data_IF_384005865294
#
_entry.id   IF_384005865294
#
_cell.length_a   1.000
_cell.length_b   1.000
_cell.length_c   1.000
_cell.angle_alpha   90.00
_cell.angle_beta   90.00
_cell.angle_gamma   90.00
#
_symmetry.space_group_name_H-M   'P 1'
#
loop_
_entity.id
_entity.type
_entity.pdbx_description
1 polymer ?
#
# COMPACT_ATOMS: atom_id res chain seq x y z
N UNK A 1 -13.13 -4.54 19.57
CA UNK A 1 -12.88 -3.14 18.85
C UNK A 1 -13.33 -3.13 17.29
N UNK A 2 -13.87 -2.25 16.82
CA UNK A 2 -13.54 -1.62 15.46
C UNK A 2 -12.89 -0.76 14.55
N UNK A 3 -12.54 -1.57 13.48
CA UNK A 3 -11.61 -1.15 12.67
C UNK A 3 -11.42 0.15 12.72
N UNK A 4 -10.06 0.98 12.60
CA UNK A 4 -10.10 2.36 11.88
C UNK A 4 -9.85 2.30 10.04
N UNK A 5 -11.10 3.11 9.46
CA UNK A 5 -10.85 3.02 8.36
C UNK A 5 -10.27 3.87 7.70
N UNK A 6 -9.38 4.13 6.17
CA UNK A 6 -9.23 5.20 5.63
C UNK A 6 -9.36 5.46 4.44
N UNK A 7 -9.15 6.51 3.39
CA UNK A 7 -9.29 6.15 2.16
C UNK A 7 -8.44 7.81 2.02
N UNK A 8 -7.58 6.91 0.52
CA UNK A 8 -7.38 8.72 -0.39
C UNK A 8 -7.52 8.52 -1.73
N UNK A 9 -6.91 9.58 -2.35
CA UNK A 9 -7.40 9.56 -3.96
C UNK A 9 -6.37 10.45 -4.59
N UNK A 10 -5.54 9.95 -5.65
CA UNK A 10 -4.86 10.73 -6.22
C UNK A 10 -4.48 10.51 -7.58
N UNK A 11 -4.50 11.15 -8.82
CA UNK A 11 -4.44 11.74 -9.82
C UNK A 11 -2.86 11.24 -10.42
N UNK A 12 -2.81 10.29 -11.16
CA UNK A 12 -1.72 10.26 -12.02
C UNK A 12 -1.74 10.60 -13.35
N UNK A 13 -1.08 10.93 -13.94
CA UNK A 13 -1.13 11.37 -15.35
C UNK A 13 -0.09 10.19 -15.87
N UNK A 14 -0.03 9.23 -15.77
CA UNK A 14 0.31 7.61 -16.60
C UNK A 14 -1.60 6.65 -16.41
N UNK A 15 -1.68 5.97 -17.67
CA UNK A 15 -2.42 4.70 -17.74
C UNK A 15 -2.60 3.72 -16.89
N UNK A 16 -3.83 3.36 -16.35
CA UNK A 16 -3.92 2.71 -15.03
C UNK A 16 -2.65 1.45 -15.30
N UNK A 17 -2.96 0.78 -16.27
CA UNK A 17 -1.88 -0.24 -16.41
C UNK A 17 -0.11 -0.38 -15.65
N UNK A 18 -0.05 0.85 -16.06
CA UNK A 18 1.70 1.44 -15.70
C UNK A 18 1.66 2.09 -14.06
N UNK A 19 0.31 2.79 -13.47
CA UNK A 19 0.54 2.88 -12.34
C UNK A 19 0.24 1.26 -11.11
N UNK A 20 -0.95 0.55 -11.65
CA UNK A 20 -0.94 -0.63 -11.16
C UNK A 20 0.03 -1.47 -11.39
N UNK A 21 1.42 -1.56 -12.32
CA UNK A 21 2.77 -2.07 -12.00
C UNK A 21 3.56 -2.04 -11.30
N UNK A 22 3.48 -0.19 -11.13
CA UNK A 22 4.27 0.47 -10.43
C UNK A 22 4.15 -0.01 -9.16
N UNK A 23 3.11 0.63 -8.49
CA UNK A 23 2.67 0.40 -6.97
C UNK A 23 2.24 -1.10 -6.83
N UNK A 24 1.80 -1.73 -7.76
CA UNK A 24 1.70 -3.43 -6.77
C UNK A 24 3.24 -4.29 -7.31
N UNK A 25 3.83 -3.29 -7.36
CA UNK A 25 5.37 -4.39 -7.31
C UNK A 25 5.90 -4.00 -5.75
N UNK A 26 5.67 -4.76 -4.62
CA UNK A 26 7.17 -4.77 -3.94
C UNK A 26 8.43 -4.06 -3.76
N UNK A 27 8.87 -4.44 -4.72
CA UNK A 27 10.38 -3.62 -4.88
C UNK A 27 10.28 -2.62 -5.21
N UNK A 28 9.47 -1.31 -5.61
CA UNK A 28 9.14 -0.49 -5.64
C UNK A 28 8.75 0.38 -4.75
N UNK A 29 8.46 -0.09 -3.49
CA UNK A 29 7.61 0.76 -2.16
C UNK A 29 8.57 1.32 -1.14
N UNK A 30 9.86 1.08 -1.37
CA UNK A 30 11.00 2.19 -0.70
C UNK A 30 11.04 3.38 -1.67
N UNK A 31 10.67 3.31 -2.81
CA UNK A 31 10.88 4.82 -3.60
C UNK A 31 9.81 5.71 -3.23
N UNK A 32 8.74 5.35 -3.14
CA UNK A 32 7.57 6.01 -2.72
C UNK A 32 6.80 5.91 -1.00
N UNK A 33 6.71 5.25 -0.74
CA UNK A 33 6.08 4.58 0.69
C UNK A 33 7.10 5.57 1.59
N UNK A 34 7.06 6.36 2.31
CA UNK A 34 8.45 7.02 2.81
C UNK A 34 8.73 6.65 4.06
N UNK A 35 7.49 5.85 5.13
CA UNK A 35 7.86 5.12 6.00
C UNK A 35 8.43 3.37 6.06
N UNK A 36 8.96 3.39 4.76
CA UNK A 36 9.55 1.99 4.78
C UNK A 36 11.20 2.13 4.11
N UNK A 37 12.19 1.27 5.07
CA UNK A 37 13.37 1.20 5.14
C UNK A 37 13.45 0.42 3.65
N UNK A 38 13.10 -0.83 3.85
CA UNK A 38 13.15 -2.04 3.22
C UNK A 38 12.33 -2.97 2.94
N UNK A 39 12.07 -3.95 2.26
CA UNK A 39 11.28 -4.80 1.86
C UNK A 39 11.90 -6.09 1.51
N UNK A 40 11.88 -7.66 2.45
CA UNK A 40 12.62 -8.91 1.55
C UNK A 40 11.56 -9.39 0.95
N UNK A 41 11.74 -9.56 -0.14
CA UNK A 41 11.32 -10.83 -0.94
C UNK A 41 11.68 -12.43 -0.93
N UNK A 42 10.90 -13.58 -0.73
CA UNK A 42 11.70 -14.58 -0.90
C UNK A 42 12.35 -14.81 -1.78
N UNK A 43 12.03 -14.49 -2.90
CA UNK A 43 13.24 -14.37 -4.49
C UNK A 43 13.64 -13.00 -5.03
N UNK A 44 14.52 -12.31 -5.22
CA UNK A 44 14.14 -11.43 -5.84
C UNK A 44 13.87 -11.08 -7.19
N UNK A 45 13.64 -11.94 -7.57
CA UNK A 45 13.31 -12.00 -8.83
C UNK A 45 11.94 -12.12 -9.09
N UNK A 46 10.95 -13.05 -7.96
CA UNK A 46 9.46 -12.89 -8.39
C UNK A 46 8.99 -12.07 -8.78
N UNK A 47 8.35 -12.18 -9.75
CA UNK A 47 7.12 -10.84 -10.05
C UNK A 47 5.82 -11.29 -9.11
N UNK A 48 5.62 -9.97 -8.91
CA UNK A 48 4.00 -9.39 -8.69
C UNK A 48 2.73 -10.87 -8.91
N UNK A 49 2.49 -11.07 -7.93
CA UNK A 49 1.12 -12.30 -8.38
C UNK A 49 0.08 -12.13 -7.06
N UNK A 50 -1.35 -13.02 -7.37
CA UNK A 50 -2.15 -13.49 -5.96
C UNK A 50 -1.29 -14.60 -5.44
N UNK A 51 -0.92 -13.96 -3.68
CA UNK A 51 -0.36 -14.78 -2.84
C UNK A 51 0.84 -14.36 -2.72
N UNK A 52 1.58 -13.80 -3.17
CA UNK A 52 3.33 -13.00 -3.38
C UNK A 52 3.38 -12.49 -1.91
N UNK A 53 3.78 -13.31 -0.94
CA UNK A 53 4.09 -12.34 0.44
C UNK A 53 5.51 -11.82 0.74
N UNK A 54 5.82 -11.03 1.14
CA UNK A 54 7.32 -10.56 1.68
C UNK A 54 7.18 -10.08 3.16
N UNK A 55 8.49 -9.54 3.52
CA UNK A 55 8.46 -9.11 5.00
C UNK A 55 8.86 -7.50 4.87
N UNK A 56 8.48 -6.42 5.30
CA UNK A 56 8.55 -5.28 5.42
C UNK A 56 9.42 -4.78 6.59
N UNK A 57 10.57 -3.80 6.84
CA UNK A 57 11.07 -3.30 7.57
C UNK A 57 11.10 -1.71 7.92
N UNK A 58 10.40 -1.04 8.86
CA UNK A 58 9.75 0.28 8.31
C UNK A 58 10.99 1.08 9.19
N UNK A 59 10.99 2.49 9.10
CA UNK A 59 11.51 3.29 10.12
C UNK A 59 11.88 3.21 11.73
N UNK A 60 10.42 2.55 12.18
CA UNK A 60 9.93 2.71 13.73
C UNK A 60 10.71 1.64 14.10
N UNK A 61 11.13 0.17 13.38
CA UNK A 61 11.61 -0.86 13.42
C UNK A 61 10.45 -2.18 13.92
N UNK A 62 9.11 -1.48 12.92
CA UNK A 62 8.15 -2.73 13.15
C UNK A 62 8.33 -2.92 11.56
N UNK A 63 8.16 -5.09 11.70
CA UNK A 63 8.83 -5.98 10.46
C UNK A 63 7.30 -6.46 10.48
N UNK A 64 6.39 -5.97 9.55
CA UNK A 64 5.24 -6.28 9.08
C UNK A 64 5.67 -7.59 8.24
N UNK A 65 4.82 -8.65 8.14
CA UNK A 65 4.60 -9.74 7.03
C UNK A 65 3.70 -9.18 6.09
N UNK A 66 3.78 -9.28 5.07
CA UNK A 66 2.88 -8.96 3.38
C UNK A 66 2.33 -9.84 2.61
N UNK A 67 1.13 -9.49 2.38
CA UNK A 67 0.34 -10.69 1.51
C UNK A 67 -0.38 -9.95 0.26
N UNK A 68 0.26 -10.26 -1.56
CA UNK A 68 -1.53 -9.53 -2.11
C UNK A 68 -2.26 -10.30 -1.96
N UNK A 69 -3.30 -9.89 -1.47
CA UNK A 69 -5.04 -10.90 -1.70
C UNK A 69 -5.53 -10.56 -2.29
N UNK A 70 -5.38 -9.74 -3.45
CA UNK A 70 -6.09 -9.26 -4.80
C UNK A 70 -5.09 -9.01 -6.18
N UNK A 71 -5.09 -9.44 -6.96
CA UNK A 71 -4.29 -8.85 -8.19
C UNK A 71 -5.38 -9.15 -9.39
N UNK A 72 -5.84 -7.62 -9.78
CA UNK A 72 -6.85 -7.74 -11.14
C UNK A 72 -6.34 -6.51 -11.90
N UNK A 73 -5.15 -6.89 -12.66
CA UNK A 73 -4.09 -5.85 -13.36
C UNK A 73 -5.41 -6.03 -14.50
N UNK A 74 -5.28 -4.06 -14.99
CA UNK A 74 -5.00 -3.16 -14.47
C UNK A 74 -5.89 -2.28 -13.35
N UNK A 75 -6.70 -3.28 -12.72
CA UNK A 75 -7.86 -2.48 -12.46
C UNK A 75 -7.99 -2.40 -10.58
N UNK A 76 -7.42 -3.43 -10.01
CA UNK A 76 -7.78 -3.54 -8.75
C UNK A 76 -6.47 -4.48 -7.93
N UNK A 77 -5.75 -3.96 -7.14
CA UNK A 77 -4.63 -4.71 -6.33
C UNK A 77 -5.22 -4.47 -4.81
N UNK A 78 -4.69 -5.57 -4.11
CA UNK A 78 -4.75 -5.37 -2.54
C UNK A 78 -4.12 -6.58 -1.81
N UNK A 79 -3.79 -5.46 -0.34
CA UNK A 79 -2.89 -6.81 0.72
C UNK A 79 -3.40 -6.16 1.81
N UNK A 80 -2.68 -7.75 2.62
CA UNK A 80 -3.03 -7.40 4.20
C UNK A 80 -1.60 -7.54 4.54
N UNK A 81 -1.30 -6.72 5.62
CA UNK A 81 -0.37 -6.63 6.74
C UNK A 81 -0.33 -7.00 7.69
N UNK A 82 0.89 -8.02 8.56
CA UNK A 82 0.27 -8.43 9.94
C UNK A 82 1.36 -8.26 10.81
N UNK A 83 1.50 -8.01 12.15
CA UNK A 83 2.66 -7.78 12.72
C UNK A 83 1.91 -7.63 14.06
N UNK A 84 2.23 -8.91 14.77
CA UNK A 84 1.96 -9.09 16.41
C UNK A 84 0.54 -8.82 16.54
N UNK A 85 -0.14 -8.01 17.61
CA UNK A 85 -1.37 -7.97 17.47
C UNK A 85 -2.10 -7.00 16.36
N UNK A 86 -1.49 -6.43 15.48
CA UNK A 86 -2.05 -5.65 14.51
C UNK A 86 -2.21 -6.43 13.50
N UNK A 87 -3.21 -5.82 12.48
CA UNK A 87 -3.29 -6.18 11.37
C UNK A 87 -4.34 -4.70 10.69
N UNK A 88 -3.27 -4.83 8.79
CA UNK A 88 -3.70 -3.55 7.77
C UNK A 88 -4.10 -4.21 6.75
N UNK A 89 -5.17 -3.83 6.19
CA UNK A 89 -5.40 -3.87 4.73
C UNK A 89 -5.46 -2.81 4.01
N UNK A 90 -4.97 -2.93 2.95
CA UNK A 90 -4.88 -1.74 1.45
C UNK A 90 -5.89 -2.48 0.66
N UNK A 91 -6.63 -1.46 -0.22
CA UNK A 91 -7.01 -1.94 -1.64
C UNK A 91 -6.68 -0.75 -2.18
N UNK A 92 -6.20 -0.62 -3.31
CA UNK A 92 -5.97 0.49 -4.75
C UNK A 92 -7.01 -0.20 -5.38
N UNK A 93 -7.91 0.79 -5.87
CA UNK A 93 -8.88 0.61 -7.65
C UNK A 93 -7.82 1.69 -8.57
N UNK A 94 -7.97 1.19 -9.31
CA UNK A 94 -7.22 2.38 -10.93
C UNK A 94 -8.33 2.77 -11.77
N UNK A 95 -8.74 3.81 -11.32
CA UNK A 95 -9.93 4.38 -12.86
C UNK A 95 -9.08 5.05 -13.74
N UNK A 96 -9.52 4.95 -14.70
CA UNK A 96 -9.21 5.72 -16.01
C UNK A 96 -9.61 6.76 -16.10
N UNK A 97 -8.80 7.69 -16.69
CA UNK A 97 -9.16 9.19 -16.85
C UNK A 97 -8.45 9.84 -17.58
N UNK A 98 -9.10 10.54 -18.41
CA UNK A 98 -8.58 11.53 -19.98
C UNK A 98 -7.38 11.50 -20.33
N UNK A 99 -6.47 12.14 -18.60
CA UNK A 99 -5.32 12.30 -18.50
C UNK A 99 -4.46 11.57 -18.27
N UNK A 100 -5.07 10.28 -17.85
CA UNK A 100 -4.19 9.34 -17.05
C UNK A 100 -5.05 8.43 -16.50
N UNK A 101 -4.95 8.08 -15.37
CA UNK A 101 -5.69 7.43 -14.02
C UNK A 101 -6.08 8.46 -12.40
N UNK A 102 -7.11 7.62 -11.71
CA UNK A 102 -7.07 8.00 -10.27
C UNK A 102 -6.85 6.80 -9.79
N UNK A 103 -6.40 6.90 -8.57
CA UNK A 103 -5.60 5.49 -8.34
C UNK A 103 -6.50 5.43 -6.94
N UNK A 104 -7.14 5.56 -6.15
CA UNK A 104 -8.29 5.21 -4.71
C UNK A 104 -7.35 4.16 -3.94
N UNK A 105 -7.03 4.90 -2.98
CA UNK A 105 -6.53 4.14 -1.84
C UNK A 105 -7.57 4.02 -1.01
N UNK A 106 -8.30 2.51 -0.55
CA UNK A 106 -9.47 2.49 0.98
C UNK A 106 -8.59 1.46 1.91
N UNK A 107 -8.53 1.45 3.13
CA UNK A 107 -8.34 0.33 4.02
C UNK A 107 -8.85 0.57 5.54
N UNK A 108 -8.42 -0.46 6.06
CA UNK A 108 -8.53 -0.46 7.79
C UNK A 108 -7.25 -0.98 8.55
N UNK A 109 -7.14 -0.54 9.57
CA UNK A 109 -6.00 -1.04 11.05
C UNK A 109 -7.01 -1.13 11.75
N UNK A 110 -6.27 -2.48 12.34
CA UNK A 110 -7.34 -3.20 13.61
C UNK A 110 -5.36 -3.63 14.56
N UNK A 111 -6.19 -3.42 15.77
CA UNK A 111 -5.06 -4.23 16.56
C UNK A 111 -5.90 -4.80 18.20
N UNK A 112 -5.27 -5.84 18.34
CA UNK A 112 -6.05 -6.64 19.55
C UNK A 112 -5.45 -6.50 20.95
N UNK A 113 -6.09 -6.39 21.91
CA UNK A 113 -5.46 -6.05 23.37
C UNK A 113 -4.69 -4.53 23.53
N UNK A 114 -3.10 -4.69 24.06
CA UNK A 114 -2.58 -4.10 23.90
C UNK A 114 -2.55 -3.05 22.71
N UNK A 115 -2.80 -3.53 21.92
CA UNK A 115 -2.62 -3.39 20.48
C UNK A 115 -3.63 -2.47 20.11
N UNK A 116 -4.63 -2.41 20.66
CA UNK A 116 -6.12 -1.61 20.16
C UNK A 116 -5.73 0.15 19.93
N UNK A 117 -5.25 0.43 20.92
CA UNK A 117 -5.22 1.94 20.84
C UNK A 117 -3.71 2.42 20.13
N UNK A 118 -3.12 1.72 19.50
CA UNK A 118 -2.07 2.33 18.91
C UNK A 118 -2.88 2.07 17.75
N UNK A 119 -3.57 0.79 17.13
CA UNK A 119 -3.85 0.85 15.42
C UNK A 119 -5.06 1.88 15.67
N UNK A 120 -5.62 2.41 16.59
CA UNK A 120 -6.69 3.68 16.24
C UNK A 120 -5.88 4.52 16.24
N UNK A 121 -4.97 5.42 16.44
CA UNK A 121 -4.06 6.20 16.70
C UNK A 121 -3.38 6.11 15.17
N UNK A 122 -2.82 5.30 14.56
CA UNK A 122 -2.20 4.67 13.14
C UNK A 122 -3.33 4.73 12.39
N UNK A 123 -4.43 4.59 12.66
CA UNK A 123 -5.54 4.31 11.92
C UNK A 123 -6.10 5.94 11.38
N UNK A 124 -5.88 6.50 11.94
CA UNK A 124 -6.73 8.30 12.27
C UNK A 124 -5.47 8.85 11.45
N UNK A 125 -4.55 8.16 11.52
CA UNK A 125 -3.14 9.39 10.29
C UNK A 125 -3.06 8.58 8.37
N UNK A 126 -3.43 7.34 8.44
CA UNK A 126 -3.12 6.04 7.75
C UNK A 126 -3.73 7.01 6.54
N UNK A 127 -4.99 7.79 6.24
CA UNK A 127 -5.37 8.30 5.34
C UNK A 127 -4.14 9.90 4.80
N UNK A 128 -4.00 10.38 5.38
CA UNK A 128 -3.14 11.52 5.05
C UNK A 128 -1.55 10.94 4.82
N UNK A 129 -0.80 9.72 5.46
CA UNK A 129 -0.05 9.36 5.08
C UNK A 129 0.04 8.16 3.55
N UNK A 130 -0.95 8.01 3.53
CA UNK A 130 -1.34 7.01 2.28
C UNK A 130 -1.35 8.02 1.05
N UNK A 131 -2.09 9.24 1.25
CA UNK A 131 -2.29 10.17 0.19
C UNK A 131 -0.86 10.84 -0.47
N UNK A 132 -0.23 11.41 0.73
CA UNK A 132 1.07 11.73 0.57
C UNK A 132 1.92 11.04 -0.04
N UNK A 133 1.57 9.85 0.02
CA UNK A 133 2.96 8.66 -0.82
C UNK A 133 2.10 8.45 -1.92
N UNK A 134 1.22 8.64 -2.02
CA UNK A 134 0.41 8.13 -3.48
C UNK A 134 0.87 9.11 -4.48
N UNK A 135 0.65 10.72 -4.10
CA UNK A 135 0.82 11.68 -4.38
C UNK A 135 2.99 11.76 -4.96
N UNK A 136 3.52 11.15 -3.73
CA UNK A 136 5.22 11.28 -4.50
C UNK A 136 5.61 10.26 -5.34
N UNK A 137 4.30 8.86 -5.09
CA UNK A 137 4.36 8.01 -6.32
C UNK A 137 3.83 8.51 -7.79
N UNK A 138 2.86 9.57 -7.71
CA UNK A 138 2.42 10.02 -8.72
C UNK A 138 3.78 10.80 -9.60
N UNK A 139 4.19 11.79 -9.06
CA UNK A 139 4.91 12.54 -9.17
C UNK A 139 6.44 11.90 -9.87
N UNK A 140 6.76 10.62 -9.20
CA UNK A 140 7.75 9.89 -9.61
C UNK A 140 7.45 9.16 -11.22
N UNK A 141 6.09 8.50 -11.22
CA UNK A 141 5.78 8.18 -12.45
C UNK A 141 5.91 9.10 -13.65
N UNK A 142 5.34 10.32 -13.09
CA UNK A 142 4.86 11.53 -14.00
C UNK A 142 6.29 12.39 -14.68
N UNK A 143 7.66 11.87 -13.68
CA UNK A 143 8.87 12.60 -14.71
C UNK A 143 9.31 11.49 -15.40
N UNK A 144 9.08 10.53 -15.84
CA UNK A 144 9.53 9.30 -16.36
C UNK A 144 9.27 9.17 -17.89
#
# INVERSE_FOLDING_TARGET
MSPRRFRASVDFAVAPAVAFDYLGDPRNRPEWQSSLLSVTLPERAAEPHLGLAWRETTMVGVRPRMEITRFERPTAWAEVGRWRGVEATLVLAFEERRSGCRVIAEGEISGRGAYAVPAAVAGRLAGLAIGADLRKAARILGSR
#
